data_IF_232968696484
#
_entry.id   IF_232968696484
#
_cell.length_a   1.000
_cell.length_b   1.000
_cell.length_c   1.000
_cell.angle_alpha   90.00
_cell.angle_beta   90.00
_cell.angle_gamma   90.00
#
_symmetry.space_group_name_H-M   'P 1'
#
loop_
_entity.id
_entity.type
_entity.pdbx_description
1 polymer ?
#
# COMPACT_ATOMS: atom_id res chain seq x y z
N UNK A 1 -1.24 -17.03 -49.41
CA UNK A 1 -1.41 -17.87 -48.94
C UNK A 1 0.14 -17.59 -48.08
N UNK A 2 0.38 -17.09 -46.90
CA UNK A 2 1.34 -16.62 -46.13
C UNK A 2 0.59 -17.00 -44.53
N UNK A 3 1.28 -17.83 -43.74
CA UNK A 3 0.33 -17.70 -42.55
C UNK A 3 1.99 -17.54 -41.51
N UNK A 4 1.76 -16.41 -41.29
CA UNK A 4 2.42 -15.65 -39.84
C UNK A 4 2.26 -16.44 -38.41
N UNK A 5 3.02 -17.45 -38.14
CA UNK A 5 3.39 -17.94 -36.93
C UNK A 5 3.20 -16.50 -36.03
N UNK A 6 2.54 -16.52 -34.78
CA UNK A 6 2.82 -16.16 -33.54
C UNK A 6 2.80 -16.75 -32.37
N UNK A 7 3.95 -16.99 -32.50
CA UNK A 7 4.64 -18.12 -31.15
C UNK A 7 5.60 -17.48 -30.06
N UNK A 8 5.62 -17.09 -29.42
CA UNK A 8 6.64 -16.88 -28.72
C UNK A 8 5.79 -16.11 -27.18
N UNK A 9 4.94 -17.78 -26.57
CA UNK A 9 4.99 -17.81 -25.03
C UNK A 9 6.06 -17.87 -24.30
N UNK A 10 7.03 -16.86 -23.98
CA UNK A 10 8.00 -16.76 -22.96
C UNK A 10 7.38 -17.10 -21.60
N UNK A 11 7.03 -18.41 -21.40
CA UNK A 11 7.57 -18.81 -20.11
C UNK A 11 8.43 -18.40 -18.91
N UNK A 12 8.25 -17.44 -18.20
CA UNK A 12 9.33 -16.89 -17.25
C UNK A 12 10.10 -18.04 -16.44
N UNK A 13 11.03 -18.62 -16.55
CA UNK A 13 12.11 -19.83 -16.17
C UNK A 13 12.21 -18.77 -14.73
N UNK A 14 11.11 -19.02 -13.90
CA UNK A 14 11.91 -17.95 -12.58
C UNK A 14 13.07 -19.50 -12.05
N UNK A 15 14.22 -19.07 -12.64
CA UNK A 15 15.13 -19.45 -11.49
C UNK A 15 15.37 -18.71 -9.91
N UNK A 16 15.07 -19.80 -9.18
CA UNK A 16 14.55 -19.69 -7.44
C UNK A 16 15.86 -19.24 -7.25
N UNK A 17 15.81 -17.56 -6.91
CA UNK A 17 16.65 -16.49 -5.99
C UNK A 17 15.21 -16.14 -5.64
N UNK A 18 14.29 -16.04 -4.36
CA UNK A 18 13.60 -15.54 -4.26
C UNK A 18 14.21 -14.22 -3.44
N UNK A 19 13.89 -13.45 -4.22
CA UNK A 19 14.30 -11.72 -3.74
C UNK A 19 12.83 -11.19 -3.02
N UNK A 20 13.12 -10.92 -1.90
CA UNK A 20 11.81 -9.96 -1.20
C UNK A 20 11.68 -8.67 -1.75
N UNK A 21 10.57 -8.59 -2.21
CA UNK A 21 9.83 -7.56 -2.18
C UNK A 21 9.87 -6.44 -1.44
N UNK A 22 10.70 -5.84 -1.05
CA UNK A 22 10.46 -5.29 0.57
C UNK A 22 10.80 -3.69 0.76
N UNK A 23 9.94 -2.97 0.78
CA UNK A 23 10.20 -1.65 1.53
C UNK A 23 11.48 -1.23 2.36
N UNK A 24 12.69 -1.00 1.99
CA UNK A 24 13.78 -0.63 2.87
C UNK A 24 13.64 0.50 3.67
N UNK A 25 13.15 1.41 3.40
CA UNK A 25 12.85 2.89 4.15
C UNK A 25 11.66 3.58 3.67
N UNK A 26 10.97 3.97 4.10
CA UNK A 26 9.87 5.36 3.93
C UNK A 26 10.18 6.22 5.02
N UNK A 27 10.39 7.62 3.98
CA UNK A 27 10.89 8.58 4.72
C UNK A 27 9.67 9.88 4.33
N UNK A 28 9.13 10.60 5.52
CA UNK A 28 7.93 11.55 5.01
C UNK A 28 8.19 12.86 5.88
N UNK A 29 8.67 14.16 5.39
CA UNK A 29 8.41 15.27 6.12
C UNK A 29 7.64 16.36 5.87
N UNK A 30 7.16 17.57 6.66
CA UNK A 30 6.14 17.97 6.48
C UNK A 30 5.06 17.98 5.59
N UNK A 31 4.48 16.83 6.03
CA UNK A 31 3.06 16.31 5.07
C UNK A 31 1.98 16.42 6.95
N UNK A 32 0.90 16.38 6.29
CA UNK A 32 -0.15 16.25 7.26
C UNK A 32 0.46 16.24 8.97
N UNK A 33 0.63 15.46 10.25
CA UNK A 33 1.01 14.79 10.95
C UNK A 33 2.84 14.54 11.00
N UNK A 34 2.99 14.05 10.02
CA UNK A 34 4.38 13.03 9.58
C UNK A 34 5.55 14.86 9.57
N UNK A 35 6.61 14.23 10.36
CA UNK A 35 7.48 15.43 10.14
C UNK A 35 9.11 14.53 10.43
N UNK A 36 9.80 14.67 9.89
CA UNK A 36 11.18 13.79 10.08
C UNK A 36 10.37 12.18 10.51
N UNK A 37 9.62 11.73 10.13
CA UNK A 37 9.13 10.34 10.08
C UNK A 37 9.26 9.67 9.12
N UNK A 38 10.09 8.57 9.95
CA UNK A 38 10.59 7.38 9.00
C UNK A 38 9.95 5.90 9.73
N UNK A 39 9.17 5.01 8.59
CA UNK A 39 8.89 4.19 8.88
C UNK A 39 9.57 2.76 9.07
N UNK A 40 10.29 2.22 10.42
CA UNK A 40 10.85 1.40 10.30
C UNK A 40 10.45 -0.25 10.17
N UNK A 41 10.39 -0.71 8.75
CA UNK A 41 9.67 -1.88 8.31
C UNK A 41 10.64 -2.76 7.33
N UNK A 42 12.24 -2.31 7.70
CA UNK A 42 13.21 -3.22 6.86
C UNK A 42 13.29 -4.66 7.07
N UNK A 43 12.92 -5.71 5.88
CA UNK A 43 13.19 -6.92 6.16
C UNK A 43 11.94 -7.29 7.02
N UNK A 44 10.71 -6.62 7.30
CA UNK A 44 9.51 -7.28 7.77
C UNK A 44 8.65 -7.36 6.19
N UNK A 45 7.80 -9.09 5.82
CA UNK A 45 7.01 -9.12 5.47
C UNK A 45 5.73 -8.52 5.75
N UNK A 46 5.54 -8.58 6.72
CA UNK A 46 4.26 -7.89 7.51
C UNK A 46 4.24 -7.06 7.98
N UNK A 47 3.62 -5.73 8.65
CA UNK A 47 3.71 -5.05 9.77
C UNK A 47 2.31 -4.55 10.11
N UNK A 48 2.23 -3.95 11.26
CA UNK A 48 1.05 -3.61 12.30
C UNK A 48 1.82 -2.34 12.34
N UNK A 49 0.42 -1.55 12.19
CA UNK A 49 0.65 -0.04 12.80
C UNK A 49 -0.65 0.18 13.58
N UNK A 50 -0.26 -0.02 14.75
CA UNK A 50 -1.10 0.44 16.02
C UNK A 50 -1.30 2.00 16.69
N UNK A 51 -2.18 1.91 17.30
CA UNK A 51 -2.11 3.64 18.28
C UNK A 51 -3.65 4.33 18.02
N UNK A 52 -4.00 5.41 19.04
CA UNK A 52 -4.85 5.99 19.06
C UNK A 52 -5.53 6.64 17.53
N UNK A 53 -6.50 6.90 17.84
CA UNK A 53 -7.16 7.76 16.88
C UNK A 53 -6.25 8.91 16.25
N UNK A 54 -6.32 9.67 15.20
CA UNK A 54 -5.34 10.81 14.93
C UNK A 54 -4.11 10.76 15.36
N UNK A 55 -3.43 9.15 15.54
CA UNK A 55 -2.51 9.21 15.44
C UNK A 55 -1.28 9.23 14.60
N UNK A 56 -1.88 9.26 13.23
CA UNK A 56 -0.92 8.96 11.44
C UNK A 56 -1.30 7.96 10.87
N UNK A 57 -1.71 6.77 11.35
CA UNK A 57 -1.61 5.52 10.98
C UNK A 57 -2.30 5.83 9.24
N UNK A 58 -3.50 6.30 9.65
CA UNK A 58 -3.84 6.45 7.70
C UNK A 58 -3.19 7.16 7.03
N UNK A 59 -2.54 8.16 7.79
CA UNK A 59 -1.22 9.26 6.89
C UNK A 59 -0.38 8.34 6.50
N UNK A 60 -0.28 7.31 6.78
CA UNK A 60 1.41 7.03 6.41
C UNK A 60 1.08 6.03 4.85
N UNK A 61 -0.88 5.31 4.89
CA UNK A 61 -1.25 5.01 3.76
C UNK A 61 -1.41 5.98 2.24
N UNK A 62 -1.50 7.42 2.94
CA UNK A 62 -1.76 8.64 1.86
C UNK A 62 -0.65 8.87 1.55
N UNK A 63 0.60 8.73 2.05
CA UNK A 63 2.10 8.72 1.53
C UNK A 63 2.42 7.98 0.85
N UNK A 64 2.04 6.37 0.95
CA UNK A 64 2.31 5.40 -0.43
C UNK A 64 1.19 5.87 -1.20
N UNK A 65 0.09 6.42 -1.25
CA UNK A 65 -0.77 6.52 -2.28
C UNK A 65 -0.63 7.78 -3.23
N UNK A 66 0.05 9.15 -2.83
CA UNK A 66 1.05 9.66 -3.66
C UNK A 66 2.05 9.51 -4.67
N UNK A 67 3.19 8.55 -3.89
CA UNK A 67 3.81 7.55 -4.66
C UNK A 67 3.48 6.97 -5.44
N UNK A 68 1.98 6.25 -5.31
CA UNK A 68 1.36 5.25 -6.65
C UNK A 68 0.70 6.07 -7.57
N UNK A 69 0.18 6.93 -7.18
CA UNK A 69 -0.30 7.84 -7.73
C UNK A 69 0.49 8.10 -9.24
N UNK A 70 1.76 8.94 -8.56
CA UNK A 70 2.72 9.58 -9.50
C UNK A 70 3.45 8.57 -10.27
N UNK A 71 3.53 7.50 -10.01
CA UNK A 71 3.37 6.11 -11.10
C UNK A 71 2.24 5.65 -11.83
N UNK A 72 1.64 5.83 -11.43
CA UNK A 72 0.17 5.69 -12.31
C UNK A 72 0.02 6.74 -13.57
N UNK A 73 1.14 7.71 -13.14
CA UNK A 73 1.10 8.51 -14.46
C UNK A 73 0.36 10.10 -14.06
N UNK A 74 -0.28 10.26 -12.98
CA UNK A 74 -0.84 11.51 -11.76
C UNK A 74 0.82 12.59 -11.99
N UNK A 75 0.92 13.29 -12.67
CA UNK A 75 2.20 14.16 -12.81
C UNK A 75 1.69 15.77 -12.26
N UNK A 76 0.62 15.72 -12.22
CA UNK A 76 0.09 16.84 -11.94
C UNK A 76 0.24 17.28 -10.02
N UNK A 77 0.80 18.28 -9.69
CA UNK A 77 1.19 18.39 -7.95
C UNK A 77 -0.16 18.81 -7.46
N UNK A 78 -1.18 19.18 -7.95
CA UNK A 78 -2.61 19.55 -7.46
C UNK A 78 -3.36 19.03 -7.44
N UNK A 79 -3.22 17.87 -8.18
CA UNK A 79 -3.93 16.64 -8.16
C UNK A 79 -2.90 15.26 -6.97
N UNK A 80 -1.75 15.60 -6.14
CA UNK A 80 -1.03 14.40 -5.56
C UNK A 80 -1.46 15.40 -4.15
N UNK A 81 -0.81 16.58 -3.97
CA UNK A 81 -0.49 17.37 -2.48
C UNK A 81 -1.47 18.56 -3.50
N UNK A 82 -1.50 19.17 -1.81
CA UNK A 82 -2.03 20.88 -1.57
C UNK A 82 -1.32 21.22 -0.24
N UNK A 83 -1.42 22.67 -0.52
CA UNK A 83 -1.00 23.42 0.49
C UNK A 83 -1.25 23.47 1.89
N UNK A 84 -2.71 22.89 2.28
CA UNK A 84 -3.19 22.40 3.39
C UNK A 84 -2.72 21.17 4.13
N UNK A 85 -2.11 20.08 3.24
CA UNK A 85 -1.10 19.58 3.96
C UNK A 85 -0.06 19.07 4.05
N UNK A 86 0.70 20.69 4.14
CA UNK A 86 1.74 20.41 4.95
C UNK A 86 1.48 20.79 6.03
N UNK A 87 2.52 20.32 6.98
CA UNK A 87 1.89 19.98 9.02
C UNK A 87 2.00 21.34 9.20
N UNK A 88 1.09 21.76 9.64
CA UNK A 88 0.87 23.01 10.34
C UNK A 88 0.59 23.99 10.00
N UNK A 89 1.05 24.02 8.26
CA UNK A 89 0.80 25.26 7.23
C UNK A 89 2.20 25.50 7.19
N UNK A 90 3.26 24.77 7.52
CA UNK A 90 4.79 25.44 7.48
C UNK A 90 5.10 25.51 5.74
N UNK A 91 5.16 26.84 5.27
CA UNK A 91 5.34 26.77 3.96
C UNK A 91 7.03 27.00 4.01
N UNK A 92 7.88 27.58 4.97
CA UNK A 92 8.98 27.30 4.85
C UNK A 92 10.09 25.88 4.84
N UNK A 93 9.54 24.55 4.87
CA UNK A 93 10.07 23.89 4.90
C UNK A 93 9.04 22.78 3.94
N UNK A 94 9.98 22.06 2.79
CA UNK A 94 9.62 21.59 1.85
C UNK A 94 8.66 20.48 2.42
N UNK A 95 7.68 19.67 1.84
CA UNK A 95 6.72 18.71 1.94
C UNK A 95 8.07 17.37 1.11
N UNK A 96 7.93 16.62 2.03
CA UNK A 96 9.29 15.75 0.62
C UNK A 96 8.55 14.19 1.48
N UNK A 97 8.97 13.34 0.33
CA UNK A 97 8.66 11.69 0.61
C UNK A 97 9.93 11.29 0.03
N UNK A 98 10.51 9.99 0.51
CA UNK A 98 11.75 8.80 0.16
C UNK A 98 11.39 7.98 0.28
N UNK A 99 11.60 6.51 -0.51
CA UNK A 99 11.44 5.61 -0.47
C UNK A 99 12.05 4.32 -0.66
N UNK A 100 12.76 3.88 0.51
CA UNK A 100 13.78 2.76 -0.89
C UNK A 100 13.27 1.67 -0.56
N UNK A 101 13.93 0.71 -1.70
CA UNK A 101 13.21 -0.31 -2.21
C UNK A 101 14.37 -1.43 -2.64
N UNK A 102 13.95 -2.56 -2.11
CA UNK A 102 14.88 -4.00 -3.23
C UNK A 102 13.97 -4.78 -3.98
N UNK A 103 14.54 -4.21 -5.26
CA UNK A 103 14.24 -4.79 -6.46
C UNK A 103 14.72 -5.91 -7.38
N UNK A 104 14.54 -7.28 -7.09
CA UNK A 104 15.61 -8.14 -8.12
C UNK A 104 17.18 -7.96 -7.56
N UNK A 105 17.36 -7.65 -6.30
CA UNK A 105 18.49 -7.51 -5.58
C UNK A 105 19.26 -6.35 -5.96
N UNK A 106 18.26 -5.28 -6.35
CA UNK A 106 18.83 -4.08 -6.24
C UNK A 106 18.18 -2.81 -5.81
N UNK A 107 18.68 -1.94 -5.17
CA UNK A 107 18.14 -0.86 -4.27
C UNK A 107 18.04 0.47 -5.28
N UNK A 108 16.74 0.65 -5.07
CA UNK A 108 16.11 1.88 -5.81
C UNK A 108 15.68 2.52 -4.77
N UNK A 109 16.13 3.71 -5.05
CA UNK A 109 15.77 5.07 -4.35
C UNK A 109 14.95 6.03 -4.93
N UNK A 110 14.09 5.99 -4.12
CA UNK A 110 13.35 7.72 -5.01
C UNK A 110 12.88 8.72 -3.86
N UNK A 111 13.35 9.78 -4.42
CA UNK A 111 13.39 11.34 -3.74
C UNK A 111 12.30 12.22 -4.18
N UNK A 112 11.31 13.01 -3.83
CA UNK A 112 10.33 14.06 -4.28
C UNK A 112 9.84 15.07 -2.95
N UNK A 113 10.57 16.32 -3.28
CA UNK A 113 10.06 17.07 -2.73
C UNK A 113 9.64 18.18 -3.21
N UNK A 114 8.32 19.23 -2.57
CA UNK A 114 7.70 19.83 -3.37
C UNK A 114 7.62 20.99 -2.09
N UNK A 115 7.53 22.55 -2.36
CA UNK A 115 7.53 23.63 -1.77
C UNK A 115 7.05 24.75 -2.40
N UNK A 116 6.56 25.61 -1.26
CA UNK A 116 5.68 27.00 -1.48
C UNK A 116 6.56 27.62 -1.44
N UNK A 117 7.14 28.18 -2.51
CA UNK A 117 7.98 29.57 -2.02
C UNK A 117 7.11 30.73 -1.85
N UNK A 118 7.63 31.61 -1.38
CA UNK A 118 7.26 33.14 -0.83
C UNK A 118 6.32 33.76 -2.12
N UNK A 119 5.19 34.40 -1.99
CA UNK A 119 4.52 34.84 -3.58
C UNK A 119 3.85 33.70 -3.97
N UNK A 120 3.70 32.69 -3.73
CA UNK A 120 3.40 31.72 -4.92
C UNK A 120 1.76 30.97 -4.56
N UNK A 121 0.79 30.87 -5.19
CA UNK A 121 -0.49 29.88 -4.57
C UNK A 121 -0.45 28.90 -4.63
N UNK A 122 0.32 27.95 -5.44
CA UNK A 122 0.87 26.73 -5.93
C UNK A 122 1.92 25.90 -5.66
N UNK A 123 1.40 24.94 -5.14
CA UNK A 123 3.24 24.08 -4.69
C UNK A 123 4.28 23.69 -6.35
N UNK A 124 5.33 23.96 -6.30
CA UNK A 124 5.67 23.39 -6.96
C UNK A 124 7.00 21.85 -6.60
N UNK A 125 7.57 21.34 -7.62
CA UNK A 125 8.24 20.73 -7.54
C UNK A 125 9.88 21.24 -7.27
N UNK A 126 10.93 21.12 -5.97
CA UNK A 126 11.92 21.59 -5.50
C UNK A 126 13.06 20.52 -6.15
N UNK A 127 12.82 19.10 -5.73
CA UNK A 127 13.87 18.26 -6.08
C UNK A 127 12.85 17.05 -6.54
N UNK A 128 13.40 16.14 -7.27
CA UNK A 128 13.20 14.84 -7.73
C UNK A 128 14.31 13.95 -8.11
N UNK A 129 14.88 12.75 -7.79
CA UNK A 129 15.61 11.95 -7.98
C UNK A 129 15.37 10.45 -8.10
N UNK A 130 15.54 9.58 -9.09
CA UNK A 130 15.49 8.21 -8.88
C UNK A 130 17.15 7.78 -9.00
N UNK A 131 17.42 6.72 -8.07
CA UNK A 131 18.86 6.14 -7.94
C UNK A 131 18.27 4.89 -8.04
N UNK A 132 19.65 3.97 -8.32
CA UNK A 132 19.65 2.53 -8.50
C UNK A 132 21.02 2.28 -8.08
N UNK A 133 21.29 1.51 -6.90
CA UNK A 133 22.33 1.24 -6.43
C UNK A 133 23.27 2.19 -5.95
N UNK A 134 22.37 3.06 -5.48
CA UNK A 134 23.22 4.76 -4.95
C UNK A 134 23.67 5.41 -6.75
N UNK A 135 23.70 4.92 -7.79
CA UNK A 135 23.54 5.59 -8.86
C UNK A 135 22.32 6.35 -9.50
N UNK A 136 22.94 7.18 -9.91
CA UNK A 136 21.20 8.41 -10.36
C UNK A 136 20.84 7.87 -11.68
N UNK A 137 19.73 7.45 -11.88
CA UNK A 137 18.83 7.39 -13.36
C UNK A 137 18.85 8.52 -13.59
N UNK A 138 17.89 9.65 -12.67
CA UNK A 138 17.56 10.84 -13.31
C UNK A 138 18.05 11.52 -11.81
N UNK A 139 17.91 12.85 -12.13
CA UNK A 139 17.74 14.01 -11.01
C UNK A 139 17.01 15.27 -11.78
N UNK A 140 16.12 16.24 -10.70
CA UNK A 140 15.92 17.05 -11.17
C UNK A 140 16.05 18.08 -9.98
N UNK A 141 16.20 19.39 -10.28
CA UNK A 141 16.08 20.20 -9.64
C UNK A 141 15.51 21.34 -10.28
N UNK A 142 14.17 22.22 -9.48
CA UNK A 142 13.63 22.88 -10.08
C UNK A 142 12.79 22.79 -11.33
N UNK A 143 13.00 23.75 -12.33
CA UNK A 143 12.62 22.70 -13.96
C UNK A 143 13.28 22.09 -14.39
N UNK A 144 14.43 21.98 -14.04
CA UNK A 144 15.34 20.64 -15.09
C UNK A 144 15.86 19.94 -14.78
N UNK A 145 15.77 18.49 -15.42
CA UNK A 145 15.60 16.90 -15.75
C UNK A 145 17.20 16.82 -15.97
N UNK A 146 18.00 15.82 -15.23
CA UNK A 146 19.15 15.59 -16.00
C UNK A 146 18.92 13.67 -15.64
N UNK A 147 19.03 13.30 -16.94
CA UNK A 147 19.39 11.78 -17.01
C UNK A 147 20.86 11.65 -16.95
N UNK A 148 20.82 10.36 -16.63
CA UNK A 148 21.91 9.11 -16.28
C UNK A 148 22.62 8.94 -17.63
N UNK A 149 24.29 9.27 -17.81
CA UNK A 149 24.67 8.77 -18.84
C UNK A 149 24.22 7.04 -19.04
N UNK A 150 23.51 6.40 -20.08
CA UNK A 150 23.30 4.99 -20.91
C UNK A 150 24.30 5.07 -21.35
N UNK A 151 25.72 4.18 -21.12
CA UNK A 151 27.10 3.60 -22.46
C UNK A 151 27.18 4.52 -23.44
N UNK A 152 28.16 5.82 -23.68
CA UNK A 152 28.56 6.65 -24.50
C UNK A 152 27.70 7.62 -25.22
N UNK A 153 26.50 7.71 -24.67
CA UNK A 153 25.29 9.21 -25.30
C UNK A 153 25.65 10.47 -24.14
N UNK A 154 25.49 11.16 -24.51
CA UNK A 154 25.19 12.37 -24.06
C UNK A 154 24.41 12.77 -22.89
N UNK A 155 25.10 13.25 -22.01
CA UNK A 155 24.15 13.63 -20.81
C UNK A 155 22.69 14.66 -21.57
N UNK A 156 21.91 13.68 -21.23
CA UNK A 156 20.10 14.32 -21.65
C UNK A 156 20.05 15.60 -20.40
N UNK A 157 19.35 16.85 -21.03
CA UNK A 157 18.78 17.67 -20.42
C UNK A 157 17.53 18.18 -20.78
N UNK A 158 16.47 18.35 -20.51
CA UNK A 158 15.25 19.13 -20.75
C UNK A 158 14.94 20.03 -19.28
N UNK A 159 13.89 21.01 -20.37
CA UNK A 159 13.31 21.49 -18.93
C UNK A 159 11.72 20.94 -18.66
N UNK A 160 10.89 21.12 -17.79
CA UNK A 160 10.18 20.94 -17.87
C UNK A 160 9.29 22.09 -16.72
N UNK A 161 7.82 21.94 -16.73
CA UNK A 161 7.13 23.01 -16.39
C UNK A 161 7.26 23.16 -14.51
N UNK A 162 7.19 23.60 -13.70
CA UNK A 162 7.24 23.49 -12.04
C UNK A 162 6.36 22.19 -11.45
N UNK A 163 4.90 22.69 -11.77
CA UNK A 163 4.20 22.12 -11.34
C UNK A 163 3.94 20.59 -11.69
N UNK A 164 4.78 20.11 -12.86
CA UNK A 164 4.78 18.52 -12.79
C UNK A 164 5.83 17.71 -12.52
N UNK A 165 5.50 16.56 -11.92
CA UNK A 165 6.32 15.47 -11.53
C UNK A 165 7.04 14.61 -12.68
N UNK A 166 8.34 14.37 -12.56
CA UNK A 166 8.99 14.05 -13.42
C UNK A 166 8.87 12.68 -13.60
N UNK A 167 8.89 11.82 -12.85
CA UNK A 167 9.02 10.21 -12.57
C UNK A 167 7.84 10.13 -13.99
N UNK A 168 5.96 10.56 -14.10
CA UNK A 168 5.74 9.76 -15.01
C UNK A 168 5.86 10.17 -16.50
N UNK A 169 6.72 11.39 -16.37
CA UNK A 169 6.81 11.97 -18.12
C UNK A 169 8.73 11.35 -18.71
N UNK A 170 9.40 11.11 -17.60
CA UNK A 170 10.61 10.55 -18.27
C UNK A 170 10.22 8.99 -18.55
N UNK A 171 10.77 8.53 -20.19
CA UNK A 171 10.40 7.69 -21.23
C UNK A 171 11.17 6.63 -20.70
N UNK A 172 10.79 5.19 -20.54
CA UNK A 172 11.63 4.24 -20.20
C UNK A 172 12.18 3.56 -21.66
N UNK A 173 13.17 3.19 -21.53
CA UNK A 173 13.86 2.47 -23.13
C UNK A 173 13.41 0.98 -23.36
N UNK A 174 13.26 0.17 -21.94
CA UNK A 174 12.88 -1.03 -22.36
C UNK A 174 12.12 -1.53 -21.15
N UNK A 175 12.11 -2.82 -21.26
CA UNK A 175 11.35 -3.59 -19.66
C UNK A 175 12.26 -3.99 -18.82
N UNK A 176 13.41 -3.70 -19.28
CA UNK A 176 14.63 -3.99 -18.28
C UNK A 176 15.03 -2.46 -17.77
N UNK A 177 14.57 -1.35 -18.32
CA UNK A 177 15.19 -0.39 -18.05
C UNK A 177 14.82 -0.33 -15.82
N UNK A 178 15.34 0.66 -15.25
CA UNK A 178 15.42 0.34 -14.14
C UNK A 178 14.32 1.73 -13.87
N UNK A 179 13.82 2.45 -14.66
CA UNK A 179 12.70 3.07 -14.55
C UNK A 179 11.44 2.53 -14.38
N UNK A 180 11.36 1.37 -15.51
CA UNK A 180 10.33 1.47 -16.10
C UNK A 180 9.75 -0.12 -15.14
N UNK A 181 10.69 -0.95 -14.12
CA UNK A 181 10.95 -1.64 -13.10
C UNK A 181 10.15 -0.91 -11.58
N UNK A 182 10.77 0.35 -11.19
CA UNK A 182 10.75 0.90 -10.47
C UNK A 182 8.97 1.84 -10.18
N UNK A 183 8.68 1.81 -11.67
CA UNK A 183 7.15 2.68 -12.21
C UNK A 183 6.15 1.76 -11.88
N UNK A 184 6.75 0.37 -12.32
CA UNK A 184 5.62 -0.59 -12.88
C UNK A 184 5.22 -1.28 -11.13
N UNK A 185 6.32 -1.72 -10.34
CA UNK A 185 6.53 -1.85 -8.94
C UNK A 185 5.08 -0.95 -8.26
N UNK A 186 5.85 0.71 -7.91
CA UNK A 186 4.85 1.68 -7.65
C UNK A 186 3.65 1.55 -7.79
N UNK A 187 3.45 1.23 -9.58
CA UNK A 187 1.86 1.79 -9.86
C UNK A 187 0.99 0.42 -9.04
N UNK A 188 1.94 -0.48 -9.03
CA UNK A 188 1.06 -1.94 -8.62
C UNK A 188 0.80 -1.73 -7.42
N UNK A 189 1.36 -1.40 -6.45
CA UNK A 189 1.16 -0.99 -4.79
C UNK A 189 -0.41 -1.19 -4.70
N UNK A 190 -1.34 -2.12 -3.72
CA UNK A 190 -2.50 -1.89 -3.30
C UNK A 190 -2.55 -1.13 -2.03
N UNK A 191 -3.13 0.33 -2.31
CA UNK A 191 -3.66 1.25 -1.13
C UNK A 191 -4.78 1.24 -0.76
N UNK A 192 -5.49 0.30 0.57
CA UNK A 192 -6.91 -0.35 0.49
C UNK A 192 -7.52 0.26 1.50
N UNK A 193 -8.97 1.15 1.40
CA UNK A 193 -9.17 1.64 2.48
C UNK A 193 -10.98 1.59 2.08
N UNK A 194 -11.15 0.26 2.13
CA UNK A 194 -12.53 -0.15 1.29
C UNK A 194 -13.89 0.63 2.22
N UNK A 195 -14.64 0.68 1.34
CA UNK A 195 -15.86 1.01 2.16
C UNK A 195 -17.18 0.20 1.57
N UNK A 196 -17.27 -1.01 2.20
CA UNK A 196 -17.52 -1.74 1.46
C UNK A 196 -19.73 -1.77 1.48
N UNK A 197 -20.29 -1.03 2.33
CA UNK A 197 -21.85 -0.72 2.00
C UNK A 197 -21.84 0.47 0.37
N UNK A 198 -20.40 0.77 -0.33
CA UNK A 198 -20.49 1.98 -1.46
C UNK A 198 -19.87 0.27 -3.18
N UNK A 199 -19.43 -0.48 -2.34
CA UNK A 199 -18.75 -1.78 -3.26
C UNK A 199 -19.87 -2.42 -3.68
N UNK A 200 -20.04 -2.07 -5.34
CA UNK A 200 -21.23 -2.65 -5.61
C UNK A 200 -20.79 -3.74 -7.00
N UNK A 201 -21.80 -5.08 -7.16
CA UNK A 201 -21.29 -6.05 -8.05
C UNK A 201 -20.87 -5.40 -10.06
N UNK A 202 -21.68 -3.95 -10.24
CA UNK A 202 -21.59 -3.99 -11.36
C UNK A 202 -19.84 -3.59 -11.87
N UNK A 203 -19.65 -3.27 -13.11
CA UNK A 203 -18.36 -3.11 -14.18
C UNK A 203 -18.74 -2.83 -15.12
N UNK A 204 -18.62 -1.83 -15.92
CA UNK A 204 -18.06 -1.44 -17.52
C UNK A 204 -16.57 -1.60 -17.77
N UNK A 205 -15.55 -2.20 -17.42
CA UNK A 205 -14.49 -1.68 -17.36
C UNK A 205 -13.44 -3.18 -16.85
N UNK A 206 -12.49 -3.16 -17.17
CA UNK A 206 -11.82 -4.32 -16.74
C UNK A 206 -10.14 -3.43 -16.33
N UNK A 207 -10.25 -3.61 -14.84
CA UNK A 207 -8.73 -2.64 -14.56
C UNK A 207 -8.49 -3.40 -13.11
N UNK A 208 -7.12 -3.79 -13.49
CA UNK A 208 -5.98 -4.47 -12.50
C UNK A 208 -5.68 -3.43 -11.07
N UNK A 209 -5.79 -2.23 -11.22
CA UNK A 209 -5.80 -1.42 -10.09
C UNK A 209 -7.02 -1.08 -9.33
N UNK A 210 -6.99 -1.85 -8.25
CA UNK A 210 -8.56 -1.02 -7.29
C UNK A 210 -8.50 0.35 -6.65
N UNK A 211 -9.58 1.07 -6.49
CA UNK A 211 -9.22 2.32 -6.25
C UNK A 211 -9.13 1.80 -4.66
N UNK A 212 -8.84 3.08 -3.96
CA UNK A 212 -8.49 3.24 -2.22
C UNK A 212 -9.88 2.50 -1.84
N UNK A 213 -11.26 2.87 -2.03
CA UNK A 213 -11.82 3.12 -1.28
C UNK A 213 -12.59 1.21 -1.77
N UNK A 214 -12.08 0.80 -3.39
CA UNK A 214 -12.14 -0.49 -3.58
C UNK A 214 -13.85 -0.71 -4.21
N UNK A 215 -14.72 0.35 -4.37
CA UNK A 215 -15.61 0.79 -5.42
C UNK A 215 -15.49 0.51 -7.14
N UNK A 216 -14.46 0.01 -7.44
CA UNK A 216 -14.25 -0.52 -8.92
C UNK A 216 -14.14 -2.08 -8.67
N UNK A 217 -14.49 -3.00 -7.74
CA UNK A 217 -14.09 -4.43 -6.77
C UNK A 217 -14.50 -5.52 -8.29
N UNK A 218 -15.83 -5.18 -8.69
CA UNK A 218 -15.88 -6.01 -9.86
C UNK A 218 -15.03 -5.55 -11.11
N UNK A 219 -15.09 -4.76 -11.43
CA UNK A 219 -13.62 -4.55 -12.60
C UNK A 219 -12.21 -5.18 -12.18
N UNK A 220 -11.84 -4.92 -11.51
CA UNK A 220 -10.77 -5.74 -10.19
C UNK A 220 -10.67 -6.82 -10.60
N UNK A 221 -12.12 -7.37 -10.08
CA UNK A 221 -12.38 -8.77 -10.09
C UNK A 221 -12.00 -9.49 -11.50
N UNK A 222 -12.75 -8.85 -12.34
CA UNK A 222 -13.00 -9.15 -14.02
C UNK A 222 -11.70 -9.07 -14.89
N UNK A 223 -10.82 -7.87 -14.70
CA UNK A 223 -9.68 -8.17 -15.11
C UNK A 223 -8.52 -9.23 -14.94
N UNK A 224 -8.58 -9.33 -13.20
CA UNK A 224 -7.57 -10.34 -12.29
C UNK A 224 -7.83 -11.63 -13.14
N UNK A 225 -9.09 -12.11 -13.24
CA UNK A 225 -9.81 -13.82 -13.45
C UNK A 225 -9.34 -13.54 -15.14
N UNK A 226 -9.67 -12.52 -15.93
CA UNK A 226 -9.59 -12.57 -17.04
C UNK A 226 -8.13 -12.82 -17.65
N UNK A 227 -7.45 -11.93 -16.91
CA UNK A 227 -5.86 -12.01 -17.34
C UNK A 227 -5.30 -13.19 -17.07
N UNK A 228 -5.75 -13.54 -15.57
CA UNK A 228 -4.95 -14.55 -14.98
C UNK A 228 -6.16 -15.51 -14.58
N UNK A 229 -6.23 -16.51 -15.09
CA UNK A 229 -7.26 -17.46 -15.20
C UNK A 229 -7.26 -18.77 -13.96
N UNK A 230 -5.69 -18.68 -13.61
CA UNK A 230 -5.93 -19.28 -12.85
C UNK A 230 -6.24 -18.86 -11.31
N UNK A 231 -6.03 -17.55 -11.29
CA UNK A 231 -6.20 -17.16 -10.10
C UNK A 231 -7.75 -17.23 -9.25
N UNK A 232 -8.61 -17.30 -10.24
CA UNK A 232 -10.30 -18.01 -9.38
C UNK A 232 -10.06 -19.07 -9.00
N UNK A 233 -9.37 -19.86 -8.70
CA UNK A 233 -9.33 -21.10 -8.18
C UNK A 233 -8.72 -20.89 -6.95
N UNK A 234 -7.93 -19.57 -6.95
CA UNK A 234 -7.74 -19.54 -5.70
C UNK A 234 -8.01 -18.73 -4.75
N UNK A 235 -9.10 -17.88 -5.10
CA UNK A 235 -9.89 -17.17 -4.72
C UNK A 235 -11.16 -17.57 -4.43
N UNK A 236 -11.69 -19.01 -4.84
CA UNK A 236 -12.81 -19.58 -4.28
C UNK A 236 -12.32 -20.49 -3.44
N UNK A 237 -10.93 -21.52 -3.46
CA UNK A 237 -10.29 -22.17 -2.34
C UNK A 237 -10.05 -21.22 -1.02
N UNK A 238 -9.93 -19.58 -1.19
CA UNK A 238 -9.65 -19.02 -0.11
C UNK A 238 -11.39 -19.17 0.56
N UNK A 239 -12.31 -18.58 -0.25
CA UNK A 239 -12.95 -18.20 0.48
C UNK A 239 -14.02 -19.13 0.46
N UNK A 240 -14.06 -20.70 0.19
CA UNK A 240 -14.40 -21.84 0.60
C UNK A 240 -13.91 -21.79 2.17
N UNK A 241 -12.46 -21.20 2.64
CA UNK A 241 -12.48 -21.69 4.11
C UNK A 241 -13.81 -20.91 5.17
N UNK A 242 -14.15 -19.45 4.39
CA UNK A 242 -14.32 -18.51 5.83
C UNK A 242 -16.39 -18.42 5.48
N UNK A 243 -16.37 -19.12 3.79
CA UNK A 243 -18.22 -19.28 3.46
C UNK A 243 -18.07 -20.66 2.92
N UNK A 244 -18.38 -21.78 3.73
CA UNK A 244 -18.19 -22.57 2.75
C UNK A 244 -19.10 -23.68 2.29
N UNK A 245 -20.36 -22.65 2.20
CA UNK A 245 -21.57 -22.85 0.94
C UNK A 245 -21.08 -22.51 -0.13
N UNK A 246 -20.17 -21.50 -0.15
CA UNK A 246 -20.32 -20.61 -1.44
C UNK A 246 -19.98 -21.69 -2.72
N UNK A 247 -20.37 -21.81 -3.67
CA UNK A 247 -20.02 -22.85 -4.93
C UNK A 247 -19.66 -21.67 -5.74
N UNK A 248 -19.86 -20.83 -6.53
CA UNK A 248 -19.58 -20.09 -7.56
C UNK A 248 -19.67 -17.81 -7.41
N UNK A 249 -18.67 -17.95 -8.06
CA UNK A 249 -19.15 -16.30 -8.19
C UNK A 249 -19.38 -16.50 -10.08
N UNK A 250 -20.26 -15.70 -10.54
CA UNK A 250 -20.73 -15.46 -11.61
C UNK A 250 -20.04 -14.11 -12.41
N UNK A 251 -19.60 -14.13 -13.00
CA UNK A 251 -19.65 -12.94 -13.95
C UNK A 251 -20.30 -13.43 -15.80
N UNK A 252 -21.59 -12.66 -15.27
CA UNK A 252 -22.29 -12.87 -16.49
C UNK A 252 -22.08 -12.32 -17.52
N UNK A 253 -21.34 -11.09 -17.76
CA UNK A 253 -20.67 -11.04 -19.17
C UNK A 253 -21.96 -9.44 -19.36
N UNK A 254 -22.11 -9.17 -20.55
CA UNK A 254 -21.69 -7.70 -21.31
C UNK A 254 -23.52 -7.45 -21.09
N UNK A 255 -24.50 -8.49 -20.79
CA UNK A 255 -25.62 -8.60 -20.82
C UNK A 255 -26.10 -7.98 -19.45
N UNK A 256 -25.60 -9.04 -18.37
CA UNK A 256 -25.60 -8.17 -16.60
C UNK A 256 -24.33 -8.47 -16.66
N UNK A 257 -24.13 -6.85 -16.12
CA UNK A 257 -22.85 -6.34 -15.69
C UNK A 257 -22.66 -6.61 -13.76
N UNK A 258 -23.32 -7.09 -13.31
CA UNK A 258 -23.26 -7.42 -11.71
C UNK A 258 -22.90 -8.76 -11.37
N UNK A 259 -21.94 -8.87 -10.58
CA UNK A 259 -21.46 -10.47 -10.12
C UNK A 259 -22.19 -11.11 -9.21
N UNK A 260 -22.61 -12.13 -9.53
CA UNK A 260 -23.34 -12.93 -8.79
C UNK A 260 -23.00 -14.42 -7.95
N UNK A 261 -23.41 -14.33 -6.71
CA UNK A 261 -22.59 -15.27 -5.68
C UNK A 261 -23.65 -16.27 -4.90
N UNK A 262 -23.29 -17.69 -5.63
CA UNK A 262 -24.10 -18.55 -5.56
C UNK A 262 -23.52 -19.39 -4.54
N UNK A 263 -24.65 -19.49 -3.85
CA UNK A 263 -24.08 -20.79 -2.58
C UNK A 263 -24.77 -21.58 -2.59
N UNK A 264 -24.80 -22.65 -2.11
CA UNK A 264 -24.92 -24.56 -2.06
C UNK A 264 -25.15 -24.71 -0.65
N UNK A 265 -25.96 -25.69 -0.67
CA UNK A 265 -26.01 -26.51 0.90
C UNK A 265 -27.06 -27.88 1.10
N UNK A 266 -27.30 -28.55 1.57
CA UNK A 266 -28.03 -30.01 1.25
C UNK A 266 -29.74 -29.35 1.37
N UNK A 267 -30.05 -27.95 1.88
CA UNK A 267 -30.99 -27.34 1.61
C UNK A 267 -31.69 -26.78 -0.15
N UNK A 268 -30.76 -26.26 -0.53
CA UNK A 268 -31.00 -25.71 -2.18
C UNK A 268 -29.65 -24.24 -2.48
N UNK A 269 -29.79 -24.03 -3.12
CA UNK A 269 -29.36 -23.03 -4.04
C UNK A 269 -29.81 -21.86 -4.04
N UNK A 270 -28.71 -20.64 -3.39
CA UNK A 270 -29.41 -19.27 -3.46
C UNK A 270 -28.58 -17.97 -4.40
N UNK A 271 -28.67 -17.65 -5.35
CA UNK A 271 -28.15 -16.74 -5.95
C UNK A 271 -28.60 -15.39 -5.78
N UNK A 272 -27.24 -14.56 -5.40
CA UNK A 272 -27.32 -13.13 -4.73
C UNK A 272 -26.62 -12.08 -5.66
N UNK A 273 -26.95 -10.74 -5.71
CA UNK A 273 -26.04 -9.99 -6.37
C UNK A 273 -25.58 -9.40 -5.39
N UNK A 274 -23.95 -9.49 -5.76
CA UNK A 274 -22.97 -8.93 -5.45
C UNK A 274 -23.13 -7.45 -3.73
N UNK A 275 -24.05 -7.04 -4.39
CA UNK A 275 -24.42 -5.42 -3.64
C UNK A 275 -25.19 -5.96 -2.23
N UNK A 276 -25.79 -7.23 -2.34
CA UNK A 276 -26.67 -7.39 -0.90
C UNK A 276 -25.56 -8.44 -0.29
N UNK A 277 -24.67 -9.16 -0.47
CA UNK A 277 -23.50 -9.51 0.52
C UNK A 277 -23.42 -8.89 1.70
N UNK A 278 -23.37 -8.85 3.10
CA UNK A 278 -23.17 -8.43 3.90
C UNK A 278 -21.36 -8.02 3.94
N UNK A 279 -21.11 -6.54 4.83
CA UNK A 279 -19.71 -6.02 4.78
C UNK A 279 -18.55 -6.86 5.26
N UNK A 280 -18.71 -7.96 6.09
CA UNK A 280 -17.83 -8.58 6.39
C UNK A 280 -17.68 -9.90 4.93
N UNK A 281 -18.98 -10.56 4.56
CA UNK A 281 -18.38 -11.43 2.73
C UNK A 281 -17.37 -10.66 2.16
N UNK A 282 -18.32 -9.09 1.99
CA UNK A 282 -17.65 -8.39 0.84
C UNK A 282 -15.66 -7.78 1.01
N UNK A 283 -15.70 -8.00 2.58
CA UNK A 283 -14.08 -7.84 2.75
C UNK A 283 -13.27 -9.07 2.91
N UNK A 284 -14.10 -10.52 3.27
CA UNK A 284 -13.49 -11.68 2.50
C UNK A 284 -13.20 -11.65 1.01
N UNK A 285 -14.26 -11.05 0.41
CA UNK A 285 -14.03 -11.32 -1.23
C UNK A 285 -12.86 -10.62 -1.62
N UNK A 286 -12.71 -8.74 -0.78
CA UNK A 286 -11.26 -7.96 -1.40
C UNK A 286 -10.04 -9.38 -1.32
N UNK A 287 -10.30 -9.67 0.51
CA UNK A 287 -8.96 -10.23 0.81
C UNK A 287 -8.60 -10.94 -0.05
N UNK A 288 -9.23 -12.26 -0.49
CA UNK A 288 -9.36 -13.32 -1.49
C UNK A 288 -8.80 -12.62 -2.79
N UNK A 289 -8.99 -11.17 -3.40
CA UNK A 289 -8.39 -10.53 -4.35
C UNK A 289 -7.06 -10.32 -4.34
N UNK A 290 -7.05 -9.71 -2.89
CA UNK A 290 -5.41 -9.36 -2.58
C UNK A 290 -4.65 -10.38 -2.37
N UNK A 291 -4.68 -11.88 -1.88
CA UNK A 291 -4.03 -12.52 -1.92
C UNK A 291 -3.39 -13.51 -3.02
N UNK A 292 -4.84 -13.82 -4.26
CA UNK A 292 -4.70 -14.33 -5.67
C UNK A 292 -3.39 -13.46 -5.89
N UNK A 293 -3.82 -11.72 -6.16
CA UNK A 293 -2.83 -10.76 -6.62
C UNK A 293 -0.93 -11.20 -6.46
N UNK A 294 -1.18 -11.07 -4.92
CA UNK A 294 0.27 -11.30 -4.42
C UNK A 294 0.85 -12.79 -4.90
N UNK A 295 -0.12 -13.34 -5.05
CA UNK A 295 0.55 -14.98 -5.05
C UNK A 295 0.74 -14.79 -6.73
N UNK A 296 0.30 -14.31 -7.62
CA UNK A 296 0.52 -14.27 -8.94
C UNK A 296 1.85 -13.32 -9.22
N UNK A 297 2.16 -12.02 -8.67
CA UNK A 297 2.73 -11.18 -8.90
C UNK A 297 3.35 -10.20 -7.50
N UNK A 298 4.37 -10.37 -6.54
CA UNK A 298 4.08 -9.98 -5.58
C UNK A 298 4.24 -8.59 -5.08
N UNK A 299 2.96 -7.92 -4.24
CA UNK A 299 3.12 -6.31 -4.09
C UNK A 299 3.64 -5.99 -2.96
N UNK A 300 3.31 -4.73 -3.01
CA UNK A 300 2.93 -4.16 -1.69
C UNK A 300 1.58 -3.63 -1.67
N UNK A 301 1.21 -4.56 -0.11
CA UNK A 301 -0.11 -4.02 -0.01
C UNK A 301 -0.42 -3.05 1.30
N UNK A 302 -0.82 -1.87 1.59
CA UNK A 302 -1.18 -1.42 3.05
C UNK A 302 -2.70 -1.43 2.60
N UNK A 303 -3.28 -1.69 3.87
CA UNK A 303 -4.74 -2.02 4.40
C UNK A 303 -5.04 -1.26 5.23
N UNK A 304 -5.53 0.03 5.35
CA UNK A 304 -6.13 0.76 6.41
C UNK A 304 -7.69 -0.19 6.95
N UNK A 305 -7.46 -1.04 8.21
CA UNK A 305 -8.26 -1.09 9.29
C UNK A 305 -8.56 -2.10 8.81
N UNK A 306 -7.99 -3.56 8.19
CA UNK A 306 -9.06 -4.57 7.28
C UNK A 306 -9.94 -5.40 8.39
N UNK A 307 -10.01 -5.20 9.56
CA UNK A 307 -10.50 -6.05 10.52
C UNK A 307 -12.17 -5.24 10.69
N UNK A 308 -12.47 -4.27 10.55
CA UNK A 308 -13.33 -3.21 10.62
C UNK A 308 -14.44 -3.61 10.54
N UNK A 309 -15.17 -4.69 9.79
CA UNK A 309 -16.67 -5.12 9.28
C UNK A 309 -16.41 -6.62 9.29
N UNK A 310 -15.41 -7.41 10.40
CA UNK A 310 -15.56 -8.65 10.53
C UNK A 310 -15.86 -8.75 11.98
N UNK A 311 -16.61 -10.11 12.21
CA UNK A 311 -16.37 -10.53 13.26
C UNK A 311 -15.67 -11.23 14.24
N UNK A 312 -15.21 -10.90 15.46
CA UNK A 312 -14.30 -10.82 16.35
C UNK A 312 -13.23 -12.44 16.32
N UNK A 313 -14.28 -13.44 15.95
CA UNK A 313 -13.63 -15.07 15.75
C UNK A 313 -13.38 -15.15 14.34
N UNK A 314 -13.25 -14.27 13.57
CA UNK A 314 -12.92 -13.88 11.85
C UNK A 314 -12.42 -13.41 11.90
N UNK A 315 -11.75 -12.26 12.70
CA UNK A 315 -10.33 -11.42 12.38
C UNK A 315 -9.25 -12.74 12.59
N UNK A 316 -8.59 -13.43 13.71
CA UNK A 316 -7.72 -14.12 13.32
C UNK A 316 -7.05 -14.98 12.09
N UNK A 317 -8.21 -15.49 11.77
CA UNK A 317 -8.37 -16.23 10.65
C UNK A 317 -8.00 -15.03 9.27
N UNK A 318 -8.56 -14.30 9.12
CA UNK A 318 -8.36 -13.12 7.70
C UNK A 318 -6.49 -12.58 7.87
N UNK A 319 -6.58 -12.01 9.13
CA UNK A 319 -4.88 -11.67 9.64
C UNK A 319 -3.76 -12.59 9.14
N UNK A 320 -4.52 -13.66 10.03
CA UNK A 320 -3.43 -15.34 9.25
C UNK A 320 -3.31 -15.67 8.17
N UNK A 321 -4.16 -15.62 7.18
CA UNK A 321 -4.46 -15.81 6.04
C UNK A 321 -3.22 -14.80 5.06
N UNK A 322 -3.82 -13.99 5.36
CA UNK A 322 -2.67 -12.50 4.65
C UNK A 322 -1.58 -12.64 5.37
N UNK A 323 -0.90 -12.31 6.45
CA UNK A 323 0.16 -12.58 7.04
C UNK A 323 0.98 -13.88 6.28
N UNK A 324 0.51 -15.21 6.31
CA UNK A 324 0.80 -15.94 5.45
C UNK A 324 1.23 -16.17 3.90
N UNK A 325 0.53 -15.12 3.28
CA UNK A 325 0.68 -15.29 1.81
C UNK A 325 1.60 -13.64 1.34
N UNK A 326 1.71 -13.22 2.35
CA UNK A 326 3.05 -12.11 2.50
C UNK A 326 4.09 -12.67 2.43
N UNK A 327 4.30 -13.65 3.72
CA UNK A 327 5.30 -14.25 3.93
C UNK A 327 6.33 -15.07 2.55
N UNK A 328 5.42 -15.36 1.74
CA UNK A 328 5.79 -15.92 0.37
C UNK A 328 6.08 -15.07 -0.71
N UNK A 329 5.94 -13.78 -0.77
CA UNK A 329 6.40 -12.81 -1.50
C UNK A 329 5.58 -11.49 -0.86
N UNK A 330 6.07 -10.52 -1.50
CA UNK A 330 5.78 -8.95 -1.42
C UNK A 330 5.58 -8.61 0.34
N UNK A 331 4.89 -7.63 0.39
CA UNK A 331 5.13 -7.01 1.57
C UNK A 331 3.63 -6.42 2.30
N UNK A 332 2.83 -6.58 3.51
CA UNK A 332 1.94 -6.16 3.68
C UNK A 332 1.62 -5.62 5.26
N UNK A 333 0.78 -4.37 4.87
CA UNK A 333 1.37 -3.03 6.52
C UNK A 333 -0.74 -3.26 6.39
N UNK A 334 -1.04 -3.29 7.69
CA UNK A 334 -2.03 -3.03 7.80
C UNK A 334 -1.95 -2.27 9.45
N UNK A 335 -3.17 -1.52 8.79
CA UNK A 335 -3.36 -0.26 10.41
C UNK A 335 -4.83 -1.31 11.18
N UNK A 336 -4.65 -0.87 12.58
CA UNK A 336 -5.86 -1.48 13.34
C UNK A 336 -6.30 -1.20 14.84
N UNK A 337 -6.83 -1.50 15.19
CA UNK A 337 -7.42 -1.02 16.74
C UNK A 337 -8.01 -2.69 17.48
N UNK A 338 -8.07 -3.75 16.54
CA UNK A 338 -8.46 -4.97 17.10
C UNK A 338 -7.41 -5.61 17.94
N UNK A 339 -7.90 -6.00 19.19
CA UNK A 339 -7.06 -6.91 19.86
C UNK A 339 -6.93 -8.46 19.60
N UNK A 340 -7.82 -9.18 18.47
CA UNK A 340 -7.50 -10.38 18.11
C UNK A 340 -6.68 -10.07 16.55
N UNK A 341 -6.22 -8.98 16.10
CA UNK A 341 -5.14 -8.55 14.98
C UNK A 341 -4.20 -8.29 15.54
N UNK A 342 -4.00 -7.64 16.49
CA UNK A 342 -2.85 -6.97 17.34
C UNK A 342 -2.06 -8.74 17.88
N UNK A 343 -3.06 -9.65 18.27
CA UNK A 343 -2.33 -11.27 18.85
C UNK A 343 -2.11 -11.66 17.90
N UNK A 344 -1.96 -11.94 16.79
CA UNK A 344 -1.74 -12.22 15.43
C UNK A 344 -0.20 -11.32 14.90
N UNK A 345 0.06 -10.71 15.11
CA UNK A 345 1.57 -9.77 15.15
C UNK A 345 2.58 -10.39 15.97
N UNK A 346 3.75 -10.32 16.00
CA UNK A 346 4.80 -10.37 16.83
C UNK A 346 5.09 -8.68 17.55
N UNK A 347 5.48 -8.80 18.58
CA UNK A 347 5.88 -7.17 18.93
C UNK A 347 6.88 -6.80 18.10
N UNK A 348 7.61 -7.22 17.75
CA UNK A 348 8.79 -6.66 16.31
C UNK A 348 8.21 -6.47 15.10
N UNK A 349 7.22 -7.04 14.73
CA UNK A 349 6.40 -6.33 13.53
C UNK A 349 4.88 -5.76 14.07
N UNK A 350 5.01 -5.31 15.04
CA UNK A 350 3.92 -4.23 15.69
C UNK A 350 4.52 -2.96 16.03
N UNK A 351 4.66 -1.86 15.18
CA UNK A 351 4.76 -0.17 15.41
C UNK A 351 3.52 0.07 15.89
N UNK A 352 4.08 1.14 17.26
CA UNK A 352 3.06 2.11 17.88
C UNK A 352 3.49 3.44 17.51
N UNK A 353 2.41 3.86 16.41
CA UNK A 353 2.62 5.11 16.10
C UNK A 353 1.88 6.32 17.07
N UNK A 354 2.56 6.92 18.07
CA UNK A 354 1.41 7.93 19.06
C UNK A 354 2.02 9.17 18.51
N UNK A 355 0.87 10.09 18.99
CA UNK A 355 1.06 11.72 18.90
C UNK A 355 0.35 12.44 19.94
N UNK A 356 1.09 13.54 21.13
CA UNK A 356 0.63 14.09 22.02
C UNK A 356 -0.48 15.02 22.41
N UNK A 357 -0.82 15.69 21.01
CA UNK A 357 -1.30 16.60 20.65
C UNK A 357 -1.50 16.85 19.23
N UNK A 358 -2.53 17.34 18.51
CA UNK A 358 -2.44 17.80 17.24
C UNK A 358 -1.35 18.92 16.60
N UNK A 359 -0.61 19.94 17.65
CA UNK A 359 1.02 20.33 17.34
C UNK A 359 2.05 19.78 17.49
N UNK A 360 2.19 18.59 18.02
CA UNK A 360 2.80 17.63 17.72
C UNK A 360 3.64 16.48 16.74
N UNK A 361 4.66 15.98 16.30
CA UNK A 361 4.73 15.28 14.91
C UNK A 361 4.33 13.73 15.47
N UNK A 362 3.65 13.11 14.75
CA UNK A 362 3.80 11.49 15.31
C UNK A 362 5.11 10.75 15.15
N UNK A 363 5.29 10.24 16.22
CA UNK A 363 5.86 9.51 16.60
C UNK A 363 6.07 8.12 16.45
N UNK A 364 6.54 7.18 15.62
CA UNK A 364 6.46 5.66 15.91
C UNK A 364 7.38 5.31 16.28
N UNK A 365 7.63 4.15 17.03
CA UNK A 365 8.47 2.94 17.90
C UNK A 365 8.04 1.34 17.59
N UNK A 366 8.64 0.68 17.25
CA UNK A 366 8.52 -0.79 17.42
C UNK A 366 7.92 -1.23 18.77
N UNK A 367 6.91 -2.04 18.87
CA UNK A 367 6.64 -2.88 20.33
C UNK A 367 7.66 -3.56 21.04
N UNK A 368 8.54 -4.25 20.13
CA UNK A 368 9.88 -4.94 20.90
C UNK A 368 10.36 -3.65 21.77
N UNK A 369 10.54 -2.34 21.55
CA UNK A 369 11.35 -1.32 22.27
C UNK A 369 10.76 -1.21 23.65
N UNK A 370 9.19 -1.11 23.59
CA UNK A 370 8.81 -0.72 25.02
C UNK A 370 8.48 -1.59 26.32
N UNK A 371 8.87 -0.81 27.08
CA UNK A 371 8.37 -1.74 28.32
C UNK A 371 7.09 -2.15 28.78
N UNK A 372 6.36 -3.41 27.99
CA UNK A 372 5.19 -2.99 28.51
C UNK A 372 4.72 -3.92 30.25
N UNK A 373 3.77 -3.40 30.78
CA UNK A 373 4.04 -4.31 32.24
C UNK A 373 2.30 -4.56 31.83
N UNK A 374 2.37 -5.91 31.38
CA UNK A 374 1.05 -6.44 31.14
C UNK A 374 1.17 -6.56 29.31
N UNK A 375 -0.49 -7.11 29.33
CA UNK A 375 -1.01 -7.21 27.71
C UNK A 375 -1.18 -5.59 27.08
N UNK A 376 -0.78 -6.05 25.74
CA UNK A 376 -0.71 -4.94 25.00
C UNK A 376 -1.62 -4.04 24.80
N UNK A 377 -3.05 -4.74 24.61
CA UNK A 377 -4.60 -4.15 24.15
C UNK A 377 -4.59 -3.31 25.45
N UNK A 378 -4.60 -3.97 27.03
CA UNK A 378 -5.07 -3.52 27.98
C UNK A 378 -4.04 -1.73 28.17
N UNK A 379 -2.76 -2.22 27.89
CA UNK A 379 -1.93 -1.22 27.86
C UNK A 379 -2.67 0.24 27.19
N UNK A 380 -2.74 -0.57 25.64
CA UNK A 380 -3.22 0.66 24.99
C UNK A 380 -4.74 1.11 25.30
N UNK A 381 -5.50 0.22 26.00
CA UNK A 381 -6.84 0.98 26.45
C UNK A 381 -6.79 1.91 28.27
N UNK A 382 -5.30 1.45 28.42
CA UNK A 382 -5.18 1.94 29.61
C UNK A 382 -4.34 3.61 29.47
N UNK A 383 -3.89 3.45 27.94
CA UNK A 383 -2.87 4.38 27.67
C UNK A 383 -1.83 4.58 27.82
N UNK A 384 -1.42 3.65 28.59
CA UNK A 384 -0.19 3.24 29.34
C UNK A 384 1.42 3.16 28.52
N UNK A 385 1.08 3.17 26.72
CA UNK A 385 1.82 3.60 25.95
C UNK A 385 2.08 4.97 25.46
N UNK A 386 1.11 5.68 25.78
CA UNK A 386 1.18 7.06 25.66
C UNK A 386 2.45 7.62 26.53
N UNK A 387 2.38 7.34 27.79
CA UNK A 387 2.88 7.66 28.65
C UNK A 387 4.36 6.65 28.84
N UNK A 388 5.46 7.71 27.94
CA UNK A 388 6.99 7.41 28.11
C UNK A 388 7.40 7.89 29.73
N UNK A 389 7.11 7.07 30.65
CA UNK A 389 7.49 7.21 32.11
C UNK A 389 8.65 6.49 31.98
N UNK A 390 9.53 7.50 31.90
CA UNK A 390 10.85 7.36 32.62
C UNK A 390 10.96 6.93 33.71
N UNK A 391 11.38 5.58 33.95
CA UNK A 391 10.85 5.01 35.72
C UNK A 391 11.37 5.97 36.87
N UNK A 392 9.89 7.33 37.04
CA UNK A 392 10.08 7.53 38.47
C UNK A 392 10.71 6.18 39.12
N UNK A 393 11.44 6.50 40.18
CA UNK A 393 12.12 5.94 41.20
C UNK A 393 11.22 6.02 42.09
N UNK A 394 10.73 4.83 43.15
CA UNK A 394 10.00 5.12 44.02
C UNK A 394 10.41 5.79 45.22
N UNK A 395 9.70 6.86 45.33
CA UNK A 395 10.12 7.94 46.50
C UNK A 395 9.90 6.81 47.70
N UNK A 396 11.05 7.04 48.48
CA UNK A 396 11.31 6.63 49.50
C UNK A 396 10.66 7.33 50.50
N UNK A 397 9.78 6.74 51.42
CA UNK A 397 9.01 7.39 52.22
C UNK A 397 9.91 7.73 53.57
N UNK A 398 10.03 9.08 53.79
CA UNK A 398 10.51 9.94 54.86
C UNK A 398 9.33 9.80 55.85
N UNK A 399 9.48 9.15 57.01
CA UNK A 399 9.05 8.93 58.15
C UNK A 399 8.63 10.07 58.69
#
# INVERSE_FOLDING_TARGET
MIARKCNNHIEPTIEAGYYPLVIRRLYVHNFRCLENFELPISGQSSVLLIGKNGSGKTTVGFALEILQKIARGTNRIKDLVKSKDLTRGRTELPMRFEIEVELNARVYEYTIAFELPEDFKELRVREEKLAVDGKPVYTREMAQVQLAKTNQEREARFLIDWHLVALPIVQEQSQKDPLFIFKQWLARMLILRPIPSLILGDSEEEILEPKPDVTNFAAWFSALTLQYPATYGKIVEYLKQVMPDLKDIQNPGKDSRSLIVQFSSDQGSLKLPFEDLSDGEKCFMICALVLAANEYDPVLCFWDEPDNYLALSEVGHFVLALRKAFQAGGQFIATSHNQQAIDRFSDENTLFLSRRNHLEPTLVRPLSEMQINGDVSTALVLGDLDDGKQGSAPRSGAS
#
